data_IF_646597227393
#
_entry.id   IF_646597227393
#
_cell.length_a   1.000
_cell.length_b   1.000
_cell.length_c   1.000
_cell.angle_alpha   90.00
_cell.angle_beta   90.00
_cell.angle_gamma   90.00
#
_symmetry.space_group_name_H-M   'P 1'
#
loop_
_entity.id
_entity.type
_entity.pdbx_description
1 polymer ?
#
# COMPACT_ATOMS: atom_id res chain seq x y z
N UNK A 1 11.05 2.75 27.30
CA UNK A 1 10.26 2.99 26.48
C UNK A 1 10.55 1.22 25.10
N UNK A 2 9.65 0.18 25.64
CA UNK A 2 9.87 -0.66 25.20
C UNK A 2 8.77 -1.02 23.50
N UNK A 3 10.27 -0.59 22.74
CA UNK A 3 9.58 -0.80 21.08
C UNK A 3 8.27 -1.98 21.04
N UNK A 4 7.16 -1.54 21.03
CA UNK A 4 6.32 -2.60 20.28
C UNK A 4 6.47 -3.34 19.18
N UNK A 5 7.55 -4.06 19.10
CA UNK A 5 8.33 -4.85 18.26
C UNK A 5 7.14 -6.10 17.90
N UNK A 6 6.06 -6.17 16.86
CA UNK A 6 5.22 -7.11 16.79
C UNK A 6 6.00 -8.42 16.88
N UNK A 7 5.60 -9.29 18.13
CA UNK A 7 6.18 -10.87 18.38
C UNK A 7 5.76 -11.30 16.80
N UNK A 8 6.19 -12.37 16.35
CA UNK A 8 6.14 -13.19 15.29
C UNK A 8 5.47 -14.17 15.79
N UNK A 9 3.82 -13.79 16.18
CA UNK A 9 2.84 -14.98 17.11
C UNK A 9 2.46 -15.71 15.23
N UNK A 10 2.80 -17.02 15.61
CA UNK A 10 2.17 -17.39 14.18
C UNK A 10 0.76 -17.46 13.80
N UNK A 11 -0.07 -16.47 13.02
CA UNK A 11 -0.98 -15.82 13.05
C UNK A 11 -2.09 -17.33 12.36
N UNK A 12 -3.06 -17.08 13.31
CA UNK A 12 -3.83 -18.67 12.53
C UNK A 12 -4.36 -18.25 11.07
N UNK A 13 -3.79 -17.39 10.22
CA UNK A 13 -3.98 -17.19 9.03
C UNK A 13 -4.37 -18.30 8.46
N UNK A 14 -5.74 -18.75 8.11
CA UNK A 14 -5.51 -20.10 6.63
C UNK A 14 -5.83 -20.13 5.69
N UNK A 15 -5.45 -18.98 5.04
CA UNK A 15 -5.06 -18.58 3.93
C UNK A 15 -3.61 -18.99 3.23
N UNK A 16 -3.54 -18.54 1.57
CA UNK A 16 -2.43 -19.06 1.54
C UNK A 16 -1.67 -18.23 1.80
N UNK A 17 -0.23 -19.12 2.08
CA UNK A 17 1.18 -18.17 2.38
C UNK A 17 2.11 -18.36 1.21
N UNK A 18 2.84 -17.30 0.84
CA UNK A 18 3.83 -17.66 -0.44
C UNK A 18 5.23 -17.39 -0.21
N UNK A 19 6.33 -18.03 -0.25
CA UNK A 19 6.89 -17.79 -0.07
C UNK A 19 8.04 -16.03 -0.48
N UNK A 20 8.64 -15.28 -0.14
CA UNK A 20 8.66 -13.98 -0.14
C UNK A 20 9.71 -13.90 -1.60
N UNK A 21 10.22 -14.71 -1.76
CA UNK A 21 11.48 -14.98 -2.97
C UNK A 21 10.37 -15.52 -4.20
N UNK A 22 9.85 -16.37 -3.97
CA UNK A 22 9.14 -17.23 -5.22
C UNK A 22 7.59 -16.21 -5.34
N UNK A 23 7.14 -14.82 -4.73
CA UNK A 23 6.94 -14.01 -4.94
C UNK A 23 6.95 -12.76 -6.01
N UNK A 24 8.76 -12.58 -5.70
CA UNK A 24 9.36 -11.65 -6.39
C UNK A 24 9.66 -12.09 -7.76
N UNK A 25 10.15 -13.62 -7.82
CA UNK A 25 10.14 -13.99 -9.17
C UNK A 25 9.12 -14.05 -10.38
N UNK A 26 8.05 -14.35 -9.43
CA UNK A 26 6.20 -14.19 -9.95
C UNK A 26 6.12 -12.83 -10.61
N UNK A 27 5.89 -11.88 -9.87
CA UNK A 27 6.25 -10.36 -9.87
C UNK A 27 6.72 -10.41 -11.15
N UNK A 28 8.71 -10.54 -11.24
CA UNK A 28 9.20 -10.18 -12.62
C UNK A 28 8.86 -10.47 -13.92
N UNK A 29 8.32 -12.32 -13.68
CA UNK A 29 7.70 -12.95 -14.99
C UNK A 29 6.77 -12.03 -15.17
N UNK A 30 5.70 -11.64 -14.56
CA UNK A 30 4.33 -11.29 -14.93
C UNK A 30 4.63 -9.76 -15.38
N UNK A 31 5.92 -8.71 -15.02
CA UNK A 31 6.04 -7.84 -15.39
C UNK A 31 6.92 -7.18 -16.77
N UNK A 32 7.60 -8.75 -17.33
CA UNK A 32 8.64 -8.73 -18.58
C UNK A 32 7.13 -9.39 -19.65
N UNK A 33 6.28 -9.98 -19.01
CA UNK A 33 4.80 -10.24 -19.77
C UNK A 33 3.95 -9.30 -20.43
N UNK A 34 3.60 -8.46 -19.72
CA UNK A 34 2.86 -6.75 -19.17
C UNK A 34 3.65 -5.72 -19.64
N UNK A 35 4.91 -6.44 -20.29
CA UNK A 35 5.23 -4.73 -20.24
C UNK A 35 5.44 -3.91 -19.27
N UNK A 36 5.40 -4.10 -18.49
CA UNK A 36 5.24 -2.89 -17.14
C UNK A 36 4.45 -1.56 -17.45
N UNK A 37 3.63 -1.53 -18.06
CA UNK A 37 2.70 -0.52 -17.98
C UNK A 37 2.55 0.72 -16.87
N UNK A 38 3.08 2.36 -17.56
CA UNK A 38 3.17 3.29 -16.99
C UNK A 38 1.65 3.54 -16.39
N UNK A 39 1.15 2.78 -14.82
CA UNK A 39 0.12 3.03 -14.28
C UNK A 39 0.17 4.62 -13.71
N UNK A 40 -0.66 5.22 -14.22
CA UNK A 40 -1.11 6.63 -13.44
C UNK A 40 -1.43 6.41 -12.04
N UNK A 41 -0.38 6.82 -11.07
CA UNK A 41 -0.71 6.77 -10.01
C UNK A 41 -2.19 7.68 -9.63
N UNK A 42 -3.23 6.61 -8.79
CA UNK A 42 -4.43 6.82 -8.07
C UNK A 42 -4.78 9.07 -8.43
N UNK A 43 -4.86 9.89 -8.96
CA UNK A 43 -4.22 10.98 -8.96
C UNK A 43 -5.14 11.97 -7.80
N UNK A 44 -5.70 11.12 -6.93
CA UNK A 44 -6.28 11.38 -6.18
C UNK A 44 -7.72 11.60 -6.39
N UNK A 45 -8.27 11.62 -7.59
CA UNK A 45 -9.26 11.87 -8.32
C UNK A 45 -10.93 11.10 -7.83
N UNK A 46 -10.69 10.19 -7.27
CA UNK A 46 -11.46 9.44 -6.47
C UNK A 46 -11.83 9.53 -4.61
N UNK A 47 -11.21 10.52 -4.77
CA UNK A 47 -11.09 10.83 -3.27
C UNK A 47 -12.82 10.79 -2.68
N UNK A 48 -13.01 10.10 -1.46
CA UNK A 48 -14.09 10.07 -0.65
C UNK A 48 -14.29 11.82 -0.10
N UNK A 49 -15.75 11.76 0.14
CA UNK A 49 -16.31 13.27 0.68
C UNK A 49 -15.03 13.67 2.46
N UNK A 50 -14.94 12.61 3.43
CA UNK A 50 -14.27 12.82 4.39
C UNK A 50 -13.01 13.10 4.22
N UNK A 51 -12.01 12.35 2.84
CA UNK A 51 -10.73 12.83 3.12
C UNK A 51 -10.92 14.19 2.62
N UNK A 52 -11.59 14.74 1.40
CA UNK A 52 -11.07 16.22 1.20
C UNK A 52 -11.49 17.36 2.14
N UNK A 53 -12.90 16.55 2.72
CA UNK A 53 -12.82 17.40 4.49
C UNK A 53 -11.40 17.44 5.17
N UNK A 54 -11.01 16.39 5.31
CA UNK A 54 -9.63 16.13 5.94
C UNK A 54 -8.56 17.21 5.51
N UNK A 55 -8.76 17.28 3.97
CA UNK A 55 -7.26 17.39 3.34
C UNK A 55 -7.83 19.20 3.32
N UNK A 56 -8.36 19.48 3.07
CA UNK A 56 -9.28 21.09 3.02
C UNK A 56 -9.06 21.54 4.46
N UNK A 57 -8.93 20.95 5.86
CA UNK A 57 -8.78 21.15 7.25
C UNK A 57 -6.61 21.08 7.38
N UNK A 58 -6.36 20.53 6.98
CA UNK A 58 -4.86 20.00 6.92
C UNK A 58 -4.04 21.57 5.99
N UNK A 59 -4.73 21.75 4.86
CA UNK A 59 -4.66 23.07 4.45
C UNK A 59 -4.89 24.39 4.96
N UNK A 60 -6.07 24.52 6.10
CA UNK A 60 -6.61 25.34 6.51
C UNK A 60 -5.63 25.80 7.78
N UNK A 61 -4.77 24.79 8.11
CA UNK A 61 -4.10 24.96 9.24
C UNK A 61 -2.60 25.07 8.62
N UNK A 62 -2.26 25.26 7.59
CA UNK A 62 -0.63 25.54 7.06
C UNK A 62 0.05 24.26 6.23
N UNK A 63 -0.51 23.19 6.30
CA UNK A 63 -0.17 21.96 6.38
C UNK A 63 -0.44 21.54 4.67
N UNK A 64 1.06 21.11 3.73
CA UNK A 64 0.68 20.61 2.53
C UNK A 64 0.82 18.90 2.29
N UNK A 65 -0.27 18.23 1.43
CA UNK A 65 -0.43 16.83 1.65
C UNK A 65 -0.82 16.87 -0.20
#
# INVERSE_FOLDING_TARGET
MASTICEPGTDDWSGPRMDHAEFAARLIERRATLGNPELPRNAGNNRTESKLTLLAAIEAAGGRW
#
